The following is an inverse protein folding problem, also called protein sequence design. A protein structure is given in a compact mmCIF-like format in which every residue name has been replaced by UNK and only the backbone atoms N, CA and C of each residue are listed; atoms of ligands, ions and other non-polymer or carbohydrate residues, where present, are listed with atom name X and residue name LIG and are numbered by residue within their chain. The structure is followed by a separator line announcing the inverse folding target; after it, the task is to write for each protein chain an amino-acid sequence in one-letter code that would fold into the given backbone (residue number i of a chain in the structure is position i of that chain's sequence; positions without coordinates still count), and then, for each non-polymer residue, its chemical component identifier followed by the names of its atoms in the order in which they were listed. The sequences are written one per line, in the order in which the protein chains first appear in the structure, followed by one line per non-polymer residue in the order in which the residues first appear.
data_IF_810300409336
#
_entry.id   IF_810300409336
#
_cell.length_a   1.000
_cell.length_b   1.000
_cell.length_c   1.000
_cell.angle_alpha   90.00
_cell.angle_beta   90.00
_cell.angle_gamma   90.00
#
_symmetry.space_group_name_H-M   'P 1'
#
loop_
_entity.id
_entity.type
_entity.pdbx_description
1 polymer ?
#
# COMPACT_ATOMS: atom_id res chain seq x y z
N UNK A 1 53.41 30.03 27.41
CA UNK A 1 52.26 30.76 26.28
C UNK A 1 51.87 29.15 25.17
N UNK A 2 50.64 28.88 25.68
CA UNK A 2 49.95 27.95 24.59
C UNK A 2 50.11 28.24 23.03
N UNK A 3 50.29 27.04 22.42
CA UNK A 3 50.09 27.31 20.94
C UNK A 3 48.84 27.48 20.93
N UNK A 4 48.64 28.28 19.70
CA UNK A 4 47.19 28.42 19.19
C UNK A 4 46.39 27.28 18.71
N UNK A 5 44.96 27.00 18.93
CA UNK A 5 44.77 25.41 18.26
C UNK A 5 45.12 25.86 16.93
N UNK A 6 45.82 24.78 16.22
CA UNK A 6 46.17 24.58 14.63
C UNK A 6 44.96 24.77 14.19
N UNK A 7 44.61 24.73 13.01
CA UNK A 7 43.99 25.39 11.97
C UNK A 7 42.29 24.37 11.91
N UNK A 8 41.62 24.75 13.06
CA UNK A 8 40.68 24.46 12.90
C UNK A 8 39.32 25.28 12.29
N UNK A 9 38.70 24.26 11.15
CA UNK A 9 37.62 25.31 10.21
C UNK A 9 36.78 26.17 11.16
N UNK A 10 37.08 28.08 10.91
CA UNK A 10 36.50 28.76 11.13
C UNK A 10 34.98 29.19 11.00
N UNK A 11 34.36 29.27 12.21
CA UNK A 11 32.84 29.73 11.96
C UNK A 11 32.38 30.19 10.83
N UNK A 12 31.17 30.53 10.07
CA UNK A 12 31.25 31.08 9.10
C UNK A 12 31.30 32.69 9.45
N UNK A 13 30.78 33.04 10.95
CA UNK A 13 30.48 33.90 11.37
C UNK A 13 32.12 34.89 11.39
N UNK A 14 33.25 34.00 11.95
CA UNK A 14 34.07 34.28 12.27
C UNK A 14 34.97 35.22 11.04
N UNK A 15 34.39 34.08 9.67
CA UNK A 15 35.23 34.25 8.24
C UNK A 15 34.73 35.41 7.99
N UNK A 16 32.97 35.91 8.04
CA UNK A 16 32.71 37.43 7.66
C UNK A 16 32.85 38.42 8.18
N UNK A 17 33.40 37.99 9.48
CA UNK A 17 33.90 39.22 10.44
C UNK A 17 35.26 39.40 9.83
N UNK A 18 36.08 38.35 9.86
CA UNK A 18 37.40 38.80 8.92
C UNK A 18 37.40 39.79 7.76
N UNK A 19 36.37 39.07 6.58
CA UNK A 19 36.02 39.85 5.76
C UNK A 19 35.96 41.56 6.03
N UNK A 20 34.48 41.51 6.88
CA UNK A 20 34.41 42.91 7.11
C UNK A 20 35.80 43.89 7.69
N UNK A 21 36.33 43.48 8.45
CA UNK A 21 37.49 43.92 9.15
C UNK A 21 38.52 44.11 8.14
N UNK A 22 38.93 43.03 6.73
CA UNK A 22 39.98 43.46 5.82
C UNK A 22 39.27 44.45 4.80
N UNK A 23 37.70 44.49 4.31
CA UNK A 23 37.41 45.74 3.72
C UNK A 23 37.90 47.07 4.37
N UNK A 24 37.46 47.05 5.93
CA UNK A 24 37.72 48.36 6.61
C UNK A 24 39.58 48.71 6.39
N UNK A 25 40.46 47.95 6.03
CA UNK A 25 41.35 48.51 6.27
C UNK A 25 42.29 48.00 7.21
N UNK A 26 41.74 46.92 8.03
CA UNK A 26 42.40 46.49 9.09
C UNK A 26 43.48 45.50 8.46
N UNK A 27 44.93 45.97 9.58
CA UNK A 27 46.14 44.64 9.23
C UNK A 27 45.49 43.32 9.73
N UNK A 28 46.46 42.14 8.72
CA UNK A 28 45.94 40.44 9.13
C UNK A 28 46.02 40.50 10.71
N UNK A 29 46.89 41.37 11.36
CA UNK A 29 47.45 40.95 13.17
C UNK A 29 46.37 41.25 13.45
N UNK A 30 45.16 42.38 13.25
CA UNK A 30 44.22 42.81 14.48
C UNK A 30 43.12 41.86 14.58
N UNK A 31 42.18 41.31 13.01
CA UNK A 31 41.45 39.83 13.49
C UNK A 31 41.81 39.18 13.86
N UNK A 32 43.34 38.83 13.68
CA UNK A 32 44.06 37.54 14.41
C UNK A 32 44.25 37.79 15.75
N UNK A 33 44.70 38.76 16.14
CA UNK A 33 43.96 38.56 17.57
C UNK A 33 43.02 38.81 18.00
N UNK A 34 41.34 39.41 17.64
CA UNK A 34 40.49 40.00 18.01
C UNK A 34 39.89 38.41 17.93
N UNK A 35 40.13 37.80 17.06
CA UNK A 35 39.34 36.34 17.01
C UNK A 35 40.32 34.88 17.35
N UNK A 36 41.27 35.42 18.05
CA UNK A 36 42.19 34.17 18.49
C UNK A 36 42.69 32.93 17.84
N UNK A 37 42.47 33.98 16.21
CA UNK A 37 43.25 32.68 15.07
C UNK A 37 44.75 33.18 14.81
N UNK A 38 45.32 32.24 13.45
CA UNK A 38 46.63 32.64 13.57
C UNK A 38 46.60 33.93 12.29
N UNK A 39 48.02 34.62 11.88
CA UNK A 39 47.73 35.70 10.95
C UNK A 39 47.50 34.76 9.40
N UNK A 40 48.08 33.75 9.37
CA UNK A 40 47.90 32.88 8.33
C UNK A 40 46.56 32.24 7.78
N UNK A 41 45.55 32.12 8.90
CA UNK A 41 44.33 31.61 8.62
C UNK A 41 43.06 33.09 8.01
N UNK A 42 43.66 33.90 9.05
CA UNK A 42 43.02 35.42 7.99
C UNK A 42 43.63 35.70 6.92
N UNK A 43 44.93 35.51 6.14
CA UNK A 43 45.49 35.93 4.77
C UNK A 43 44.90 34.69 3.97
N UNK A 44 44.66 33.47 4.08
CA UNK A 44 43.75 31.96 3.52
C UNK A 44 42.07 32.85 2.82
N UNK A 45 41.27 33.13 4.45
CA UNK A 45 40.68 33.78 4.35
C UNK A 45 40.27 34.54 3.24
N UNK A 46 40.96 35.99 3.55
CA UNK A 46 41.02 37.04 2.41
C UNK A 46 41.27 36.52 0.96
N UNK A 47 42.17 35.47 0.78
CA UNK A 47 42.38 35.24 -0.38
C UNK A 47 41.31 34.38 -0.94
N UNK A 48 40.72 32.91 -0.54
CA UNK A 48 39.68 32.84 -0.90
C UNK A 48 38.33 33.51 -1.24
N UNK A 49 38.08 34.52 -0.13
CA UNK A 49 37.27 36.29 -0.49
C UNK A 49 37.68 36.95 -1.44
N UNK A 50 38.42 37.08 -2.07
CA UNK A 50 38.84 37.86 -3.27
C UNK A 50 39.04 36.88 -4.66
N UNK A 51 39.04 35.64 -4.56
CA UNK A 51 38.18 34.94 -6.05
C UNK A 51 37.01 34.76 -5.97
N UNK A 52 36.09 34.02 -4.76
CA UNK A 52 35.06 33.81 -4.85
C UNK A 52 33.80 35.25 -5.10
N UNK A 53 34.55 36.57 -4.34
CA UNK A 53 33.63 37.32 -3.66
C UNK A 53 32.35 36.83 -2.99
N UNK A 54 32.71 35.65 -2.18
CA UNK A 54 31.53 35.82 -1.20
C UNK A 54 32.61 34.79 -0.45
N UNK A 55 32.02 34.65 1.11
CA UNK A 55 31.94 34.06 1.93
C UNK A 55 31.94 32.43 2.48
N UNK A 56 32.58 31.47 1.31
CA UNK A 56 31.84 30.32 1.36
C UNK A 56 32.39 28.83 1.86
N UNK A 57 31.96 28.24 3.03
CA UNK A 57 32.32 27.22 3.48
C UNK A 57 32.07 26.26 2.86
N UNK A 58 33.51 25.84 1.85
CA UNK A 58 33.12 24.56 1.46
C UNK A 58 32.77 23.26 1.66
N UNK A 59 31.71 22.44 1.59
CA UNK A 59 31.58 21.16 2.52
C UNK A 59 32.80 20.42 2.11
N UNK A 60 33.46 19.80 3.02
CA UNK A 60 34.88 18.91 2.93
C UNK A 60 34.07 17.32 2.12
N UNK A 61 34.77 17.19 1.21
CA UNK A 61 34.55 16.36 0.18
C UNK A 61 34.10 15.37 1.10
N UNK A 62 32.96 14.75 1.12
CA UNK A 62 32.43 13.75 1.77
C UNK A 62 33.71 11.55 1.39
N UNK A 63 32.89 10.91 2.38
CA UNK A 63 33.84 9.95 2.08
C UNK A 63 33.90 9.44 0.39
N UNK A 64 35.34 9.62 -0.23
CA UNK A 64 34.32 8.91 -1.56
C UNK A 64 34.00 7.63 -1.85
N UNK A 65 32.88 7.37 -2.66
CA UNK A 65 32.05 6.31 -3.11
C UNK A 65 32.75 5.05 -3.52
N UNK A 66 32.84 3.88 -3.00
CA UNK A 66 33.48 3.33 -3.72
C UNK A 66 32.76 2.36 -4.35
N UNK A 67 32.16 2.67 -5.38
CA UNK A 67 31.19 1.90 -6.57
C UNK A 67 31.96 2.83 -7.87
N UNK A 68 32.21 2.29 -8.86
CA UNK A 68 32.54 3.01 -10.15
C UNK A 68 31.11 3.30 -10.59
N UNK A 69 31.36 4.67 -11.68
CA UNK A 69 30.07 5.06 -12.45
C UNK A 69 29.68 3.80 -13.43
N UNK A 70 30.61 2.78 -13.70
CA UNK A 70 29.99 1.89 -14.20
C UNK A 70 29.22 0.54 -13.23
N UNK A 71 29.52 0.58 -12.49
CA UNK A 71 29.01 -0.12 -11.35
C UNK A 71 27.86 -0.05 -10.70
N UNK A 72 27.58 1.53 -10.61
CA UNK A 72 26.45 2.32 -10.45
C UNK A 72 25.51 2.01 -11.78
N UNK A 73 25.59 2.15 -12.41
CA UNK A 73 24.85 1.74 -13.98
C UNK A 73 24.34 0.61 -13.78
N UNK A 74 25.11 -0.02 -13.73
CA UNK A 74 25.13 -1.99 -14.02
C UNK A 74 24.12 -1.86 -12.75
N UNK A 75 24.38 -1.33 -11.62
CA UNK A 75 22.97 -1.66 -10.42
C UNK A 75 21.84 -1.09 -11.05
N UNK A 76 21.58 0.45 -11.38
CA UNK A 76 20.38 0.70 -11.95
C UNK A 76 19.98 -0.37 -13.29
N UNK A 77 20.85 -0.77 -13.70
CA UNK A 77 20.17 -1.36 -14.63
C UNK A 77 19.03 -2.67 -14.95
N UNK A 78 20.23 -3.63 -14.11
CA UNK A 78 19.84 -4.58 -13.35
C UNK A 78 18.24 -4.30 -12.61
N UNK A 79 18.01 -3.45 -12.05
CA UNK A 79 17.27 -3.12 -11.36
C UNK A 79 15.89 -2.70 -12.02
N UNK A 80 15.89 -2.13 -12.97
CA UNK A 80 15.05 -1.13 -14.22
C UNK A 80 15.05 -2.69 -14.85
N UNK A 81 15.48 -3.65 -15.49
CA UNK A 81 15.25 -4.87 -16.12
C UNK A 81 14.62 -5.64 -15.44
N UNK A 82 14.58 -6.06 -14.14
CA UNK A 82 13.61 -6.68 -13.18
C UNK A 82 13.54 -6.17 -11.73
N UNK A 83 12.42 -5.38 -11.49
CA UNK A 83 12.33 -4.71 -10.56
C UNK A 83 12.09 -5.55 -8.78
N UNK A 84 11.93 -6.87 -9.52
CA UNK A 84 11.67 -8.16 -8.19
C UNK A 84 13.22 -8.36 -7.76
N UNK A 85 14.33 -8.08 -8.46
CA UNK A 85 15.79 -8.47 -8.05
C UNK A 85 15.87 -7.65 -6.83
N UNK A 86 16.49 -8.88 -5.83
CA UNK A 86 17.04 -8.40 -4.16
C UNK A 86 18.19 -8.02 -4.62
N UNK A 87 19.05 -7.21 -3.22
CA UNK A 87 20.14 -7.22 -3.14
C UNK A 87 21.14 -8.12 -3.42
N UNK A 88 21.00 -9.30 -3.33
CA UNK A 88 21.58 -10.37 -3.45
C UNK A 88 21.96 -10.76 -5.06
N UNK A 89 20.61 -10.73 -5.65
CA UNK A 89 20.55 -10.95 -6.82
C UNK A 89 21.10 -10.19 -7.74
N UNK A 90 20.95 -8.69 -7.26
CA UNK A 90 21.91 -7.80 -7.94
C UNK A 90 23.88 -7.83 -7.83
N UNK A 91 23.55 -8.09 -6.79
CA UNK A 91 25.08 -8.03 -6.55
C UNK A 91 25.78 -9.23 -6.83
N UNK A 92 24.98 -10.56 -7.31
CA UNK A 92 25.64 -11.86 -8.65
C UNK A 92 25.78 -11.26 -10.12
N UNK A 93 24.72 -10.10 -10.32
CA UNK A 93 25.13 -9.79 -11.73
C UNK A 93 25.97 -8.45 -11.87
N UNK A 94 26.41 -7.77 -10.57
CA UNK A 94 27.40 -6.77 -10.96
C UNK A 94 28.72 -7.07 -10.27
N UNK A 95 28.81 -8.39 -9.63
CA UNK A 95 30.49 -8.77 -8.98
C UNK A 95 30.96 -9.04 -10.15
N UNK A 96 32.21 -8.32 -10.56
CA UNK A 96 33.24 -8.39 -11.72
C UNK A 96 34.46 -8.61 -11.18
N UNK A 97 35.07 -9.41 -12.00
CA UNK A 97 36.52 -9.75 -11.56
C UNK A 97 37.68 -8.62 -11.45
N UNK A 98 37.35 -7.78 -11.73
CA UNK A 98 37.89 -6.49 -12.31
C UNK A 98 37.96 -5.10 -11.52
N UNK A 99 36.76 -5.09 -10.45
CA UNK A 99 36.00 -4.17 -9.68
C UNK A 99 35.79 -4.69 -8.64
N UNK A 100 36.10 -4.13 -7.11
CA UNK A 100 35.80 -4.33 -5.71
C UNK A 100 34.08 -4.49 -5.28
N UNK A 101 33.93 -5.87 -5.04
CA UNK A 101 32.28 -6.13 -4.70
C UNK A 101 32.02 -5.52 -3.75
N UNK A 102 30.79 -5.02 -4.09
CA UNK A 102 29.68 -3.83 -3.50
C UNK A 102 29.31 -4.84 -2.40
N UNK A 103 29.84 -4.03 -1.18
CA UNK A 103 27.98 -4.98 -0.09
C UNK A 103 26.67 -4.42 -0.96
N UNK A 104 25.89 -5.28 0.07
CA UNK A 104 24.76 -5.73 -0.16
C UNK A 104 23.74 -4.00 -0.08
N UNK A 105 24.40 -3.46 1.10
CA UNK A 105 23.94 -2.00 2.03
C UNK A 105 24.21 -0.99 1.20
N UNK A 106 25.30 -1.60 0.15
CA UNK A 106 26.23 -0.10 -0.95
C UNK A 106 25.33 -0.24 -2.18
N UNK A 107 24.81 -1.76 -2.69
CA UNK A 107 23.89 -1.52 -3.70
C UNK A 107 22.41 -1.16 -3.26
N UNK A 108 22.01 -1.30 -2.42
CA UNK A 108 20.75 -0.24 -1.73
C UNK A 108 20.75 1.01 -1.71
N UNK A 109 22.21 1.76 -1.31
CA UNK A 109 22.21 3.09 -0.87
C UNK A 109 22.20 3.75 -2.51
N UNK A 110 22.73 2.83 -3.07
CA UNK A 110 23.18 3.35 -4.49
C UNK A 110 21.78 3.73 -5.68
N UNK A 111 20.54 2.37 -4.98
CA UNK A 111 19.21 2.03 -5.71
C UNK A 111 18.67 3.21 -5.17
N UNK A 112 18.71 3.61 -4.16
CA UNK A 112 17.89 4.84 -3.62
C UNK A 112 18.17 5.90 -3.99
N UNK A 113 19.82 6.34 -3.64
CA UNK A 113 19.83 7.66 -4.74
C UNK A 113 19.61 7.68 -5.80
N UNK A 114 19.28 6.81 -6.87
CA UNK A 114 18.47 6.67 -8.06
C UNK A 114 16.92 6.52 -7.80
N UNK A 115 16.95 6.96 -6.81
CA UNK A 115 15.07 6.81 -6.42
C UNK A 115 14.67 5.67 -6.86
N UNK A 116 15.14 4.68 -6.85
CA UNK A 116 14.65 3.05 -6.53
C UNK A 116 14.42 2.39 -5.02
N UNK A 117 13.33 2.90 -4.78
CA UNK A 117 13.58 2.71 -3.01
C UNK A 117 12.61 1.17 -2.68
N UNK A 118 12.74 0.51 -2.21
CA UNK A 118 12.19 -1.12 -1.91
C UNK A 118 10.57 -0.11 -1.41
N UNK A 119 9.89 -1.22 -1.76
CA UNK A 119 7.92 -0.94 -1.28
C UNK A 119 7.54 -2.59 -1.38
N UNK A 120 6.23 -2.33 -1.22
CA UNK A 120 5.56 -3.80 -1.06
C UNK A 120 4.88 -3.36 -2.28
N UNK A 121 4.71 -4.47 -3.24
CA UNK A 121 3.71 -4.52 -4.48
C UNK A 121 2.50 -4.36 -4.14
N UNK A 122 1.48 -4.00 -5.27
CA UNK A 122 0.61 -4.05 -4.93
C UNK A 122 0.29 -5.29 -5.64
N UNK A 123 -0.70 -6.31 -5.27
CA UNK A 123 -0.91 -7.31 -5.89
C UNK A 123 -2.33 -7.35 -6.21
N UNK A 124 -2.12 -7.07 -7.90
CA UNK A 124 -3.55 -6.99 -8.71
C UNK A 124 -3.89 -8.08 -9.91
N UNK A 125 -4.83 -8.67 -10.12
CA UNK A 125 -4.80 -9.52 -11.42
C UNK A 125 -4.56 -8.32 -12.46
N UNK A 126 -4.32 -9.12 -13.79
CA UNK A 126 -3.81 -8.71 -15.04
C UNK A 126 -5.22 -8.58 -15.60
N UNK A 127 -5.52 -7.16 -15.79
CA UNK A 127 -6.86 -6.83 -16.68
C UNK A 127 -6.84 -6.32 -18.27
N UNK A 128 -7.38 -7.24 -19.13
CA UNK A 128 -7.43 -6.48 -20.35
C UNK A 128 -7.97 -5.44 -21.01
N UNK A 129 -7.76 -5.17 -21.71
CA UNK A 129 -7.84 -3.82 -22.33
C UNK A 129 -9.64 -3.67 -22.50
N UNK A 130 -10.18 -4.65 -22.52
CA UNK A 130 -11.40 -4.82 -23.09
C UNK A 130 -12.46 -4.72 -21.64
N UNK A 131 -11.98 -5.34 -20.80
CA UNK A 131 -12.22 -5.49 -19.64
C UNK A 131 -11.68 -3.85 -18.64
N UNK A 132 -10.92 -2.89 -19.19
CA UNK A 132 -10.45 -1.59 -18.53
C UNK A 132 -11.79 -0.29 -19.16
N UNK A 133 -12.08 -0.50 -20.12
CA UNK A 133 -12.98 0.15 -20.76
C UNK A 133 -14.31 -0.45 -20.36
N UNK A 134 -14.81 -1.80 -20.08
CA UNK A 134 -16.06 -1.96 -19.21
C UNK A 134 -16.58 -1.71 -17.88
N UNK A 135 -15.29 -1.60 -17.22
CA UNK A 135 -15.04 -1.15 -15.82
C UNK A 135 -15.73 0.68 -15.50
N UNK A 136 -14.39 1.27 -16.97
CA UNK A 136 -14.48 2.57 -16.47
C UNK A 136 -16.08 2.95 -17.42
N UNK A 137 -16.73 2.56 -18.49
CA UNK A 137 -18.14 2.75 -18.76
C UNK A 137 -19.21 2.67 -17.73
N UNK A 138 -19.11 1.45 -17.22
CA UNK A 138 -19.80 1.00 -15.79
C UNK A 138 -19.69 2.29 -14.77
N UNK A 139 -18.51 2.37 -14.45
CA UNK A 139 -18.28 3.31 -13.29
C UNK A 139 -18.76 5.21 -13.17
N UNK A 140 -18.79 5.22 -14.66
CA UNK A 140 -19.31 6.34 -15.48
C UNK A 140 -20.86 6.38 -15.45
N UNK A 141 -21.50 5.22 -15.39
CA UNK A 141 -23.34 4.84 -15.53
C UNK A 141 -23.54 5.09 -14.47
N UNK A 142 -22.95 5.05 -13.01
CA UNK A 142 -23.42 4.63 -11.98
C UNK A 142 -22.64 5.82 -10.79
N UNK A 143 -22.22 6.85 -11.99
CA UNK A 143 -21.18 8.01 -11.20
C UNK A 143 -22.21 8.75 -10.18
N UNK A 144 -23.63 8.94 -10.69
CA UNK A 144 -24.72 9.81 -9.99
C UNK A 144 -25.39 9.33 -8.75
N UNK A 145 -25.14 7.83 -8.91
CA UNK A 145 -25.83 7.40 -7.69
C UNK A 145 -25.44 7.67 -6.03
N UNK A 146 -26.76 8.07 -5.57
CA UNK A 146 -26.49 8.38 -4.13
C UNK A 146 -26.59 7.20 -3.27
N UNK A 147 -26.94 7.92 -2.26
CA UNK A 147 -27.21 6.67 -0.72
C UNK A 147 -28.13 6.01 -1.37
N UNK A 148 -29.55 6.63 -1.96
CA UNK A 148 -30.77 5.95 -2.19
C UNK A 148 -30.27 4.72 -2.89
N UNK A 149 -29.74 5.32 -4.11
CA UNK A 149 -29.68 4.45 -5.08
C UNK A 149 -29.06 2.92 -4.67
N UNK A 150 -27.87 3.05 -3.93
CA UNK A 150 -26.88 2.11 -3.18
C UNK A 150 -27.81 1.37 -2.23
N UNK A 151 -28.59 2.30 -1.09
CA UNK A 151 -29.41 1.74 -0.31
C UNK A 151 -30.20 0.32 -0.28
N UNK A 152 -30.42 -0.42 -1.59
CA UNK A 152 -31.21 -1.44 -2.33
C UNK A 152 -30.93 -2.50 -2.58
N UNK A 153 -29.24 -2.22 -2.59
CA UNK A 153 -28.19 -2.99 -2.85
C UNK A 153 -27.96 -4.40 -2.13
N UNK A 154 -27.84 -5.38 -2.61
CA UNK A 154 -26.78 -6.04 -1.71
C UNK A 154 -25.82 -6.69 -2.74
N UNK A 155 -24.48 -6.81 -1.64
CA UNK A 155 -23.38 -7.17 -2.08
C UNK A 155 -23.18 -8.33 -1.87
N UNK A 156 -22.58 -9.40 -2.68
CA UNK A 156 -21.75 -10.55 -2.41
C UNK A 156 -20.42 -10.85 -2.86
N UNK A 157 -19.91 -12.14 -2.47
CA UNK A 157 -18.80 -12.87 -3.23
C UNK A 157 -18.48 -13.99 -2.29
N UNK A 158 -17.57 -14.77 -2.79
CA UNK A 158 -16.79 -16.15 -2.20
C UNK A 158 -15.59 -15.56 -1.79
N UNK A 159 -14.57 -15.88 -0.25
CA UNK A 159 -13.29 -15.28 -0.10
C UNK A 159 -12.55 -16.65 0.60
N UNK A 160 -11.04 -17.06 0.14
CA UNK A 160 -10.73 -18.04 0.59
C UNK A 160 -9.78 -17.56 1.58
N UNK A 161 -9.69 -17.78 2.89
CA UNK A 161 -8.99 -17.80 3.91
C UNK A 161 -8.39 -19.16 4.15
N UNK A 162 -6.91 -18.78 4.30
CA UNK A 162 -5.54 -20.19 4.22
C UNK A 162 -5.59 -20.56 5.22
N UNK A 163 -5.34 -21.50 5.88
CA UNK A 163 -4.97 -21.95 7.23
C UNK A 163 -3.66 -21.60 7.73
N UNK A 164 -2.93 -21.41 6.85
CA UNK A 164 -1.08 -20.85 7.08
C UNK A 164 -1.24 -19.74 6.52
N UNK A 165 -0.58 -18.81 7.22
CA UNK A 165 -0.14 -17.86 6.28
C UNK A 165 0.74 -17.60 5.29
N UNK A 166 0.12 -16.78 3.95
CA UNK A 166 0.32 -16.50 2.71
C UNK A 166 1.98 -16.82 2.65
N UNK A 167 2.48 -17.03 1.65
CA UNK A 167 4.29 -17.24 1.73
C UNK A 167 4.20 -15.31 1.96
N UNK A 168 5.61 -15.35 2.41
CA UNK A 168 6.43 -13.73 2.84
C UNK A 168 6.26 -13.17 2.11
N UNK A 169 5.79 -11.67 2.82
CA UNK A 169 6.25 -10.24 2.46
C UNK A 169 7.28 -10.34 0.76
N UNK A 170 6.85 -10.46 -0.54
CA UNK A 170 7.47 -10.18 -1.12
C UNK A 170 7.80 -8.41 -1.46
N UNK A 171 9.35 -8.16 -1.79
CA UNK A 171 9.66 -6.68 -1.85
C UNK A 171 9.90 -6.36 -3.53
N UNK A 172 9.68 -4.89 -3.70
CA UNK A 172 9.57 -4.94 -5.35
C UNK A 172 10.44 -3.08 -5.50
N UNK A 173 11.34 -2.86 -6.00
CA UNK A 173 12.31 -1.36 -5.90
C UNK A 173 11.58 -0.81 -7.12
N UNK A 174 11.34 0.02 -6.73
CA UNK A 174 10.23 1.07 -7.48
C UNK A 174 10.25 2.49 -7.60
N UNK A 175 10.27 3.64 -8.42
CA UNK A 175 10.12 4.89 -8.19
C UNK A 175 8.40 5.13 -7.74
N UNK A 176 8.86 6.51 -7.37
CA UNK A 176 7.50 7.10 -6.34
C UNK A 176 6.49 7.42 -7.43
N UNK A 177 5.45 7.44 -6.98
CA UNK A 177 3.80 7.40 -8.11
C UNK A 177 3.66 6.44 -9.03
N UNK A 178 4.64 5.29 -9.31
CA UNK A 178 4.34 4.46 -10.23
C UNK A 178 3.75 2.86 -9.36
N UNK A 179 2.82 3.11 -8.53
CA UNK A 179 2.37 2.24 -7.48
C UNK A 179 1.04 1.17 -8.59
N UNK A 180 0.65 1.57 -9.35
CA UNK A 180 -0.36 0.68 -10.31
C UNK A 180 0.28 0.30 -11.38
N UNK A 181 1.65 0.52 -11.58
CA UNK A 181 2.29 0.23 -12.98
C UNK A 181 2.15 -1.36 -13.48
N UNK A 182 1.86 -1.81 -14.18
CA UNK A 182 1.88 -3.63 -14.48
C UNK A 182 3.36 -3.94 -13.94
N UNK A 183 3.72 -3.20 -14.04
CA UNK A 183 5.99 -3.78 -14.14
C UNK A 183 5.97 -4.01 -12.84
N UNK A 184 5.07 -3.63 -11.82
CA UNK A 184 5.49 -3.22 -10.56
C UNK A 184 4.60 -3.86 -9.59
N UNK A 185 3.50 -4.75 -9.90
CA UNK A 185 2.79 -5.46 -9.44
C UNK A 185 3.16 -7.45 -9.55
N UNK A 186 2.30 -7.82 -8.57
CA UNK A 186 2.54 -9.18 -8.34
C UNK A 186 1.40 -10.00 -8.50
N UNK A 187 1.63 -10.14 -9.88
CA UNK A 187 0.35 -11.60 -9.41
C UNK A 187 0.27 -12.43 -8.41
N UNK A 188 -0.82 -12.68 -8.08
CA UNK A 188 -1.72 -13.60 -7.20
C UNK A 188 -1.66 -15.06 -7.72
N UNK A 189 -0.70 -16.19 -7.27
CA UNK A 189 -1.11 -17.31 -7.54
C UNK A 189 -1.64 -17.48 -5.97
N UNK A 190 -3.09 -18.96 -6.47
CA UNK A 190 -3.48 -20.02 -5.14
C UNK A 190 -2.49 -21.23 -5.54
N UNK A 191 -2.36 -21.86 -4.12
CA UNK A 191 -2.12 -23.13 -3.94
C UNK A 191 -1.19 -23.40 -2.87
N UNK A 192 -1.69 -24.86 -2.00
CA UNK A 192 -0.68 -25.45 -1.05
C UNK A 192 -1.49 -24.67 0.29
N UNK A 193 -1.59 -26.04 1.46
CA UNK A 193 -1.89 -25.35 2.73
C UNK A 193 -3.11 -25.28 3.98
N UNK A 194 -4.21 -25.87 2.75
CA UNK A 194 -5.50 -26.31 2.96
C UNK A 194 -5.83 -24.82 3.21
N UNK A 195 -7.83 -24.54 3.40
CA UNK A 195 -8.02 -23.49 2.91
C UNK A 195 -9.68 -23.36 3.42
N UNK A 196 -10.05 -22.67 3.85
CA UNK A 196 -11.84 -22.30 3.90
C UNK A 196 -12.19 -21.61 2.92
N UNK A 197 -12.82 -21.99 2.91
CA UNK A 197 -13.62 -21.00 1.48
C UNK A 197 -15.43 -20.66 2.31
N UNK A 198 -15.38 -19.11 1.90
CA UNK A 198 -17.13 -19.08 2.76
C UNK A 198 -17.73 -17.96 1.27
N UNK A 199 -18.59 -17.76 1.67
CA UNK A 199 -19.51 -17.23 1.10
C UNK A 199 -20.67 -16.25 2.18
N UNK A 200 -20.58 -15.27 1.50
CA UNK A 200 -21.42 -14.23 2.65
C UNK A 200 -22.33 -12.93 1.85
N UNK A 201 -22.79 -12.23 2.39
CA UNK A 201 -23.92 -11.10 1.39
C UNK A 201 -23.96 -10.08 2.29
N UNK A 202 -24.07 -8.62 2.61
CA UNK A 202 -24.41 -7.78 3.31
C UNK A 202 -24.77 -6.61 2.13
N UNK A 203 -25.81 -5.63 3.04
CA UNK A 203 -26.08 -4.54 2.48
C UNK A 203 -25.83 -3.42 3.49
N UNK A 204 -26.74 -2.04 3.00
CA UNK A 204 -25.95 -0.88 3.66
C UNK A 204 -26.91 -1.28 5.30
N UNK A 205 -28.19 -1.97 5.50
CA UNK A 205 -28.38 -2.14 6.79
C UNK A 205 -28.05 -3.17 7.68
N UNK A 206 -27.51 -4.30 7.22
CA UNK A 206 -27.48 -4.99 8.08
C UNK A 206 -25.84 -6.34 6.80
N UNK A 207 -25.01 -7.02 8.08
CA UNK A 207 -24.53 -8.39 7.52
C UNK A 207 -25.32 -9.63 7.11
N UNK A 208 -24.92 -10.08 6.44
CA UNK A 208 -25.62 -11.53 5.86
C UNK A 208 -25.28 -12.42 6.50
N UNK A 209 -25.70 -13.66 6.49
CA UNK A 209 -24.82 -15.00 7.23
C UNK A 209 -23.68 -15.23 6.63
N UNK A 210 -22.73 -15.52 6.89
CA UNK A 210 -21.16 -16.53 6.89
C UNK A 210 -21.91 -17.68 6.49
N UNK A 211 -21.73 -18.30 5.46
CA UNK A 211 -21.46 -19.67 4.82
C UNK A 211 -20.26 -19.84 4.51
N UNK A 212 -20.42 -21.42 5.15
CA UNK A 212 -19.34 -22.20 4.59
C UNK A 212 -19.54 -23.04 3.25
N UNK A 213 -18.15 -22.96 2.18
CA UNK A 213 -18.33 -23.74 0.98
C UNK A 213 -17.74 -25.16 1.23
N UNK A 214 -18.19 -25.97 0.75
CA UNK A 214 -17.45 -26.90 0.97
C UNK A 214 -16.91 -27.59 -0.91
N UNK A 215 -15.41 -28.08 -1.07
CA UNK A 215 -15.18 -28.39 -2.10
C UNK A 215 -15.03 -27.30 -2.92
N UNK A 216 -14.94 -27.15 -4.33
CA UNK A 216 -15.21 -25.97 -5.20
C UNK A 216 -16.73 -25.89 -5.30
N UNK A 217 -17.28 -24.77 -5.25
CA UNK A 217 -18.65 -24.12 -5.77
C UNK A 217 -19.55 -24.24 -7.14
N UNK A 218 -19.95 -25.32 -7.11
CA UNK A 218 -20.69 -25.35 -8.55
C UNK A 218 -22.20 -24.62 -8.04
N UNK A 219 -22.75 -25.07 -9.45
CA UNK A 219 -23.99 -24.32 -9.61
C UNK A 219 -25.22 -24.34 -8.61
N UNK A 220 -25.31 -25.53 -8.34
CA UNK A 220 -26.50 -25.99 -7.59
C UNK A 220 -26.24 -25.94 -5.80
N UNK A 221 -24.53 -26.08 -5.31
CA UNK A 221 -24.00 -25.25 -4.32
C UNK A 221 -24.56 -23.69 -4.64
N UNK A 222 -24.41 -23.06 -5.40
CA UNK A 222 -24.67 -21.63 -5.42
C UNK A 222 -25.90 -21.43 -5.33
N UNK A 223 -27.33 -21.73 -6.14
CA UNK A 223 -28.53 -21.73 -6.16
C UNK A 223 -28.90 -22.40 -4.58
N UNK A 224 -28.48 -23.12 -3.91
CA UNK A 224 -28.52 -23.57 -2.52
C UNK A 224 -28.94 -22.43 -1.29
N UNK A 225 -27.37 -21.67 -1.90
CA UNK A 225 -26.79 -20.20 -1.22
C UNK A 225 -27.84 -19.67 -1.03
N UNK A 226 -28.12 -18.72 -2.91
CA UNK A 226 -29.11 -18.01 -2.89
C UNK A 226 -30.74 -18.20 -2.37
N UNK A 227 -31.09 -19.39 -2.59
CA UNK A 227 -32.04 -19.80 -2.07
C UNK A 227 -32.65 -19.76 -0.65
N UNK A 228 -31.62 -20.47 0.17
CA UNK A 228 -32.12 -20.84 1.40
C UNK A 228 -31.03 -19.86 2.77
N UNK A 229 -30.15 -18.53 1.86
CA UNK A 229 -29.68 -18.04 2.79
C UNK A 229 -29.69 -16.89 2.16
N UNK A 230 -29.35 -16.28 1.33
CA UNK A 230 -29.28 -14.83 0.54
C UNK A 230 -30.49 -14.34 0.60
N UNK A 231 -31.90 -15.00 0.36
CA UNK A 231 -33.07 -14.49 -0.52
C UNK A 231 -34.07 -14.22 0.74
N UNK A 232 -33.75 -15.36 2.11
CA UNK A 232 -34.94 -15.13 3.43
C UNK A 232 -33.76 -14.23 3.92
N UNK A 233 -32.44 -13.76 3.98
CA UNK A 233 -32.15 -13.08 5.08
C UNK A 233 -32.35 -11.55 4.18
N UNK A 234 -32.60 -11.44 2.82
CA UNK A 234 -32.73 -10.39 1.92
C UNK A 234 -34.04 -9.44 2.44
N UNK A 235 -34.69 -10.26 2.14
CA UNK A 235 -36.31 -10.30 2.32
C UNK A 235 -36.87 -9.92 3.74
N UNK A 236 -36.15 -10.03 4.78
CA UNK A 236 -35.80 -9.61 6.00
C UNK A 236 -35.47 -8.29 6.81
N UNK A 237 -34.14 -8.08 5.85
CA UNK A 237 -33.49 -6.75 6.29
C UNK A 237 -33.89 -5.75 5.28
N UNK A 238 -33.75 -5.97 4.13
CA UNK A 238 -33.79 -4.73 3.00
C UNK A 238 -35.35 -4.86 1.92
N UNK A 239 -35.83 -5.77 2.12
CA UNK A 239 -37.18 -5.93 1.77
C UNK A 239 -37.35 -6.64 0.39
N UNK A 240 -38.33 -6.37 -0.66
CA UNK A 240 -38.98 -7.15 -1.93
C UNK A 240 -38.09 -6.82 -2.86
N UNK A 241 -37.66 -5.34 -3.07
CA UNK A 241 -37.63 -4.68 -4.20
C UNK A 241 -35.76 -3.98 -4.54
N UNK A 242 -34.87 -5.59 -3.83
CA UNK A 242 -33.63 -5.06 -3.71
C UNK A 242 -33.12 -5.59 -5.23
N UNK A 243 -31.66 -5.19 -5.22
CA UNK A 243 -31.00 -5.49 -6.79
C UNK A 243 -29.96 -6.26 -5.89
N UNK A 244 -29.64 -7.44 -6.21
CA UNK A 244 -28.71 -8.41 -6.01
C UNK A 244 -27.43 -8.35 -6.93
N UNK A 245 -26.21 -8.21 -6.64
CA UNK A 245 -24.77 -7.76 -7.00
C UNK A 245 -23.93 -9.73 -6.68
N UNK A 246 -23.56 -9.75 -8.18
CA UNK A 246 -22.78 -10.95 -8.17
C UNK A 246 -21.99 -10.71 -9.30
N UNK A 247 -20.42 -11.50 -9.10
CA UNK A 247 -19.44 -11.22 -10.32
C UNK A 247 -19.81 -11.87 -11.49
N UNK A 248 -19.17 -11.82 -12.40
CA UNK A 248 -19.54 -13.01 -14.10
C UNK A 248 -18.91 -14.24 -13.79
N UNK A 249 -18.59 -14.67 -12.69
CA UNK A 249 -18.28 -16.34 -12.92
C UNK A 249 -19.30 -16.76 -13.56
N UNK A 250 -18.26 -18.08 -14.45
CA UNK A 250 -19.48 -18.95 -15.30
C UNK A 250 -20.60 -19.39 -14.70
N UNK A 251 -20.39 -19.98 -13.04
CA UNK A 251 -21.16 -20.66 -12.60
C UNK A 251 -22.76 -19.91 -11.87
N UNK A 252 -22.70 -18.09 -11.56
CA UNK A 252 -23.10 -17.09 -11.40
C UNK A 252 -24.05 -16.98 -12.72
N UNK A 253 -23.49 -17.01 -13.73
CA UNK A 253 -23.78 -16.74 -15.44
C UNK A 253 -24.44 -17.72 -16.03
N UNK A 254 -24.17 -19.11 -15.43
CA UNK A 254 -24.94 -20.15 -15.71
C UNK A 254 -26.74 -20.01 -16.30
N UNK A 255 -27.46 -21.09 -17.23
CA UNK A 255 -28.31 -20.78 -17.55
C UNK A 255 -29.56 -21.28 -16.33
N UNK A 256 -28.92 -22.28 -15.27
CA UNK A 256 -29.57 -22.37 -14.01
C UNK A 256 -29.99 -21.42 -13.02
N UNK A 257 -28.49 -20.69 -12.83
CA UNK A 257 -28.91 -19.68 -11.78
C UNK A 257 -29.26 -18.28 -12.02
N UNK A 258 -29.38 -17.99 -14.16
CA UNK A 258 -30.42 -17.04 -14.52
C UNK A 258 -31.56 -17.62 -14.48
N UNK A 259 -32.20 -18.93 -14.77
CA UNK A 259 -33.47 -19.04 -14.27
C UNK A 259 -33.86 -19.01 -13.14
N UNK A 260 -33.22 -19.75 -12.21
CA UNK A 260 -33.13 -19.02 -10.39
C UNK A 260 -33.74 -17.50 -10.58
N UNK A 261 -32.79 -16.73 -10.81
CA UNK A 261 -33.19 -15.02 -10.61
C UNK A 261 -34.63 -14.56 -11.47
N UNK A 262 -34.57 -15.13 -12.08
CA UNK A 262 -35.85 -15.04 -13.19
C UNK A 262 -37.46 -15.80 -12.36
N UNK A 263 -37.58 -16.60 -11.97
CA UNK A 263 -37.95 -17.19 -11.09
C UNK A 263 -38.96 -16.79 -9.97
N UNK A 264 -37.89 -15.95 -9.19
CA UNK A 264 -37.61 -15.57 -8.13
C UNK A 264 -37.79 -13.78 -7.73
N UNK A 265 -37.57 -13.71 -9.59
CA UNK A 265 -37.65 -11.86 -9.47
C UNK A 265 -37.02 -11.26 -8.83
N UNK A 266 -36.04 -11.67 -8.95
CA UNK A 266 -34.74 -10.75 -8.31
C UNK A 266 -33.83 -10.32 -9.10
N UNK A 267 -33.71 -8.97 -9.16
CA UNK A 267 -32.74 -7.72 -9.91
C UNK A 267 -31.37 -8.35 -9.94
N UNK A 268 -30.85 -8.72 -10.76
CA UNK A 268 -29.51 -8.57 -10.90
C UNK A 268 -28.28 -7.53 -11.19
N UNK A 269 -27.37 -6.82 -10.35
CA UNK A 269 -27.05 -5.22 -11.10
C UNK A 269 -25.98 -6.17 -12.14
N UNK A 270 -25.64 -5.42 -13.25
CA UNK A 270 -24.90 -5.46 -14.06
C UNK A 270 -23.54 -5.27 -13.52
N UNK A 271 -22.44 -5.96 -13.99
CA UNK A 271 -21.39 -6.34 -13.12
C UNK A 271 -20.09 -6.34 -14.45
N UNK A 272 -19.11 -5.34 -14.41
CA UNK A 272 -18.07 -5.55 -15.08
C UNK A 272 -17.13 -6.48 -15.02
N UNK A 273 -16.74 -7.57 -15.40
CA UNK A 273 -15.42 -8.38 -15.35
C UNK A 273 -14.32 -8.21 -14.52
N UNK A 274 -13.92 -8.82 -13.84
CA UNK A 274 -12.51 -8.51 -12.92
C UNK A 274 -12.45 -7.47 -12.34
N UNK A 275 -13.71 -6.99 -11.51
CA UNK A 275 -13.62 -5.52 -11.03
C UNK A 275 -13.81 -6.28 -9.54
N UNK A 276 -13.13 -6.41 -8.43
CA UNK A 276 -13.05 -7.20 -7.18
C UNK A 276 -13.19 -5.37 -6.21
N UNK A 277 -12.30 -4.46 -6.81
CA UNK A 277 -11.90 -3.13 -5.91
C UNK A 277 -13.74 -1.99 -6.60
N UNK A 278 -14.08 -2.58 -7.08
CA UNK A 278 -15.44 -1.75 -7.05
C UNK A 278 -16.58 -2.65 -6.24
N UNK A 279 -16.62 -3.93 -5.45
CA UNK A 279 -17.55 -4.52 -4.94
C UNK A 279 -16.89 -4.50 -3.31
N UNK A 280 -17.78 -3.70 -2.80
CA UNK A 280 -17.09 -3.24 -1.04
C UNK A 280 -17.07 -4.33 -0.45
N UNK A 281 -17.75 -5.46 -0.55
CA UNK A 281 -17.21 -6.78 0.22
C UNK A 281 -16.09 -7.29 0.59
N UNK A 282 -15.31 -6.50 -0.33
CA UNK A 282 -13.29 -6.80 -0.78
C UNK A 282 -13.34 -6.13 0.91
N UNK A 283 -13.44 -4.87 1.27
CA UNK A 283 -12.64 -4.67 2.43
C UNK A 283 -13.08 -5.06 3.75
N UNK A 284 -14.82 -5.62 3.42
CA UNK A 284 -14.92 -6.39 4.44
C UNK A 284 -14.15 -7.80 4.87
N UNK A 285 -13.45 -8.47 3.51
CA UNK A 285 -12.90 -9.81 3.70
C UNK A 285 -11.12 -8.84 3.91
N UNK A 286 -10.96 -7.79 4.23
CA UNK A 286 -9.09 -7.28 4.31
C UNK A 286 -9.65 -7.22 5.89
N UNK A 287 -10.32 -6.53 6.82
CA UNK A 287 -10.81 -6.29 7.87
C UNK A 287 -10.81 -7.83 8.14
N UNK A 288 -11.05 -8.82 8.01
CA UNK A 288 -11.64 -10.31 8.55
C UNK A 288 -9.98 -10.52 8.67
N UNK A 289 -8.89 -10.62 7.09
CA UNK A 289 -8.14 -10.82 7.40
C UNK A 289 -6.64 -10.31 7.82
N UNK A 290 -7.06 -9.22 8.32
CA UNK A 290 -6.22 -8.53 9.36
C UNK A 290 -6.56 -8.88 10.90
N UNK A 291 -7.49 -9.16 11.44
CA UNK A 291 -8.31 -9.65 12.29
C UNK A 291 -7.89 -10.66 12.81
N UNK A 292 -7.65 -11.63 11.93
CA UNK A 292 -7.02 -13.20 12.37
C UNK A 292 -5.52 -12.97 11.76
N UNK A 293 -4.89 -11.99 11.67
CA UNK A 293 -3.56 -11.88 11.13
C UNK A 293 -2.89 -12.81 12.79
N UNK A 294 -2.29 -13.88 12.22
CA UNK A 294 -1.23 -14.53 13.02
C UNK A 294 -1.84 -15.50 13.97
N UNK A 295 -3.45 -15.35 13.67
CA UNK A 295 -4.25 -16.72 14.56
C UNK A 295 -4.47 -17.67 13.50
N UNK A 296 -4.13 -18.87 14.00
CA UNK A 296 -3.75 -20.29 13.68
C UNK A 296 -4.89 -21.07 13.50
N UNK A 297 -5.70 -21.75 12.40
CA UNK A 297 -6.15 -22.82 12.56
C UNK A 297 -5.78 -23.72 12.14
N UNK A 298 -6.20 -24.96 12.99
CA UNK A 298 -5.39 -26.48 12.50
C UNK A 298 -6.73 -27.00 11.85
N UNK A 299 -7.34 -26.81 10.90
CA UNK A 299 -8.27 -26.90 10.33
C UNK A 299 -9.41 -26.03 9.67
N UNK A 300 -9.85 -26.35 8.32
CA UNK A 300 -10.95 -25.58 7.81
C UNK A 300 -12.49 -25.22 8.78
N UNK A 301 -12.75 -26.61 9.57
CA UNK A 301 -13.63 -26.12 10.37
C UNK A 301 -13.03 -25.20 11.31
N UNK A 302 -12.64 -24.95 12.75
CA UNK A 302 -11.69 -24.02 13.03
C UNK A 302 -11.59 -22.61 12.80
N UNK A 303 -10.94 -22.51 11.19
CA UNK A 303 -11.06 -21.37 10.75
C UNK A 303 -12.57 -20.72 10.44
N UNK A 304 -13.47 -21.54 9.90
CA UNK A 304 -14.80 -20.95 10.25
C UNK A 304 -15.56 -20.46 10.92
N UNK A 305 -14.83 -21.18 12.44
CA UNK A 305 -15.53 -20.99 13.56
C UNK A 305 -14.91 -19.34 13.94
N UNK A 306 -13.59 -19.26 13.83
CA UNK A 306 -12.77 -18.13 13.92
C UNK A 306 -13.34 -16.81 13.22
N UNK A 307 -13.80 -17.39 11.77
CA UNK A 307 -14.44 -16.32 10.85
C UNK A 307 -15.80 -15.58 11.36
N UNK A 308 -16.49 -17.08 12.17
CA UNK A 308 -18.11 -16.52 12.34
C UNK A 308 -17.57 -15.65 13.53
N UNK A 309 -16.66 -16.18 14.78
CA UNK A 309 -17.08 -15.26 15.59
C UNK A 309 -15.89 -13.78 15.03
N UNK A 310 -15.50 -13.71 14.34
CA UNK A 310 -14.91 -12.12 13.97
C UNK A 310 -15.65 -11.33 12.77
N UNK A 311 -16.55 -12.01 12.05
CA UNK A 311 -17.56 -11.35 11.69
C UNK A 311 -18.50 -10.35 12.07
N UNK A 312 -19.13 -11.37 13.25
CA UNK A 312 -19.80 -10.67 14.45
C UNK A 312 -19.22 -9.25 15.17
N UNK A 313 -18.37 -9.07 15.89
CA UNK A 313 -17.70 -7.80 16.53
C UNK A 313 -17.16 -6.67 15.42
N UNK A 314 -16.89 -7.14 13.99
CA UNK A 314 -16.70 -5.61 13.71
C UNK A 314 -17.73 -4.76 13.70
N UNK A 315 -18.93 -5.46 13.43
CA UNK A 315 -20.25 -4.53 13.39
C UNK A 315 -20.25 -3.53 15.04
N UNK A 316 -19.49 -3.54 15.62
CA UNK A 316 -19.48 -2.86 17.41
C UNK A 316 -18.13 -2.02 17.36
N UNK A 317 -16.89 -1.60 17.11
CA UNK A 317 -16.69 -1.17 17.55
C UNK A 317 -16.52 0.72 16.80
N UNK A 318 -16.39 1.47 17.46
CA UNK A 318 -16.47 3.03 17.35
C UNK A 318 -14.88 2.89 16.47
N UNK A 319 -14.51 3.69 15.89
CA UNK A 319 -13.70 4.41 15.36
C UNK A 319 -13.01 5.60 16.54
N UNK A 320 -11.97 5.54 16.88
CA UNK A 320 -11.54 6.71 17.67
C UNK A 320 -11.18 7.97 17.00
N UNK A 321 -12.15 8.33 17.22
CA UNK A 321 -12.32 10.00 16.91
C UNK A 321 -13.17 10.93 17.66
N UNK A 322 -12.72 11.33 19.12
CA UNK A 322 -13.13 11.75 20.31
C UNK A 322 -14.35 12.44 20.29
N UNK A 323 -15.52 11.74 20.66
CA UNK A 323 -16.46 12.84 21.31
C UNK A 323 -17.67 12.00 22.46
N UNK A 324 -17.59 12.77 23.40
CA UNK A 324 -18.02 11.96 24.73
C UNK A 324 -19.52 11.29 24.50
N UNK A 325 -19.15 9.86 25.17
CA UNK A 325 -20.20 8.44 25.47
C UNK A 325 -20.94 8.73 26.57
N UNK A 326 -21.84 9.59 27.06
CA UNK A 326 -22.18 9.26 28.17
C UNK A 326 -23.78 9.91 27.96
N UNK A 327 -24.68 10.61 26.66
CA UNK A 327 -25.80 10.66 26.25
C UNK A 327 -26.07 10.24 24.80
N UNK A 328 -26.45 8.70 24.86
CA UNK A 328 -27.81 8.29 23.87
C UNK A 328 -27.83 6.84 23.91
N UNK A 329 -29.74 6.65 23.55
CA UNK A 329 -30.17 5.82 24.07
C UNK A 329 -29.76 4.07 23.25
N UNK A 330 -30.20 3.02 23.97
CA UNK A 330 -29.66 1.77 23.36
C UNK A 330 -30.55 1.55 22.18
N UNK A 331 -29.59 1.58 20.52
CA UNK A 331 -30.42 0.95 19.77
C UNK A 331 -29.30 1.47 18.38
N UNK A 332 -28.55 2.77 18.58
CA UNK A 332 -28.50 3.78 17.57
C UNK A 332 -26.43 2.63 17.37
N UNK A 333 -25.90 1.28 17.45
CA UNK A 333 -24.46 1.13 17.60
C UNK A 333 -24.34 0.04 16.71
N UNK A 334 -24.91 -0.19 15.80
CA UNK A 334 -25.12 -1.64 14.68
C UNK A 334 -24.31 -0.92 13.40
N UNK A 335 -24.18 0.40 13.19
CA UNK A 335 -24.33 1.32 12.07
C UNK A 335 -23.26 1.93 11.10
N UNK A 336 -22.14 1.84 11.70
CA UNK A 336 -20.63 2.79 11.08
C UNK A 336 -20.23 2.09 10.28
N UNK A 337 -19.77 1.04 10.27
CA UNK A 337 -18.68 0.03 9.18
C UNK A 337 -19.39 -0.17 7.83
N UNK A 338 -20.57 -0.25 7.82
CA UNK A 338 -21.35 -0.49 6.43
C UNK A 338 -21.55 1.45 5.86
N UNK A 339 -21.30 2.46 6.26
CA UNK A 339 -21.52 3.62 6.03
C UNK A 339 -19.93 4.17 5.70
N UNK A 340 -19.04 3.51 6.25
CA UNK A 340 -17.34 3.86 5.58
C UNK A 340 -17.14 3.47 4.24
N UNK A 341 -17.82 1.90 3.96
CA UNK A 341 -17.55 0.94 2.99
C UNK A 341 -18.13 1.92 2.19
N UNK A 342 -19.33 1.87 2.24
CA UNK A 342 -20.40 2.54 1.14
C UNK A 342 -19.85 4.04 0.80
N UNK A 343 -19.31 5.01 1.86
CA UNK A 343 -18.76 6.76 1.61
C UNK A 343 -17.55 6.86 0.73
N UNK A 344 -16.97 5.56 1.00
CA UNK A 344 -15.36 5.35 -0.14
C UNK A 344 -15.72 5.25 -1.53
N UNK A 345 -16.68 5.41 -1.83
CA UNK A 345 -17.10 5.76 -3.63
C UNK A 345 -17.46 6.77 -4.27
#
# INVERSE_FOLDING_TARGET
MARPPGNKNLSKDVQEAIVRGRINRMTNKQPAQQFQVTVQAVGQVWKRYMINKQVVVAPHPGRPVSTTRNMDRNIVRSSREDPRRNSTDIFKAVNSPIEPAPSRRTIRRRLNAHGLFGRRPVKKPFISKKNQKARVAWAKAHLHWGRKEWAKHVWSDESKFNLFGSDGTKWVRRPIGTRYSPKYQVATVKHGGGNCMVWECFSETAMGPLRRVNGIMDRYQYEDILENTMRPWTLRNVGRAFVFQQDNDPKHTSLHVRSWFQRRRVDVLDWPSQSPDLNPIEHLWEELERHLAGVRASNADEKFAQLCLESYPIVRRPCASGLDATQMPSGHQRERLCYEVLNNF
#
